data_IF_161856745319
#
_entry.id   IF_161856745319
#
_cell.length_a   1.000
_cell.length_b   1.000
_cell.length_c   1.000
_cell.angle_alpha   90.00
_cell.angle_beta   90.00
_cell.angle_gamma   90.00
#
_symmetry.space_group_name_H-M   'P 1'
#
loop_
_entity.id
_entity.type
_entity.pdbx_description
1 polymer ?
#
# COMPACT_ATOMS: atom_id res chain seq x y z
N UNK A 1 44.99 -1.47 -20.68
CA UNK A 1 43.86 -3.18 -20.34
C UNK A 1 42.99 -2.65 -19.28
N UNK A 2 41.65 -2.54 -20.05
CA UNK A 2 40.58 -2.73 -19.31
C UNK A 2 39.77 -3.91 -19.08
N UNK A 3 39.78 -4.45 -17.37
CA UNK A 3 39.28 -5.42 -17.16
C UNK A 3 37.72 -5.72 -17.31
N UNK A 4 37.29 -6.32 -18.28
CA UNK A 4 35.91 -6.91 -18.36
C UNK A 4 35.50 -7.25 -16.93
N UNK A 5 34.13 -6.57 -16.40
CA UNK A 5 33.51 -7.52 -15.16
C UNK A 5 32.66 -8.83 -15.16
N UNK A 6 33.43 -9.72 -14.26
CA UNK A 6 33.20 -10.45 -14.02
C UNK A 6 32.03 -11.25 -14.73
N UNK A 7 31.53 -12.60 -14.89
CA UNK A 7 30.28 -13.25 -15.51
C UNK A 7 29.50 -13.26 -13.89
N UNK A 8 29.41 -13.27 -13.04
CA UNK A 8 28.86 -13.91 -11.94
C UNK A 8 28.14 -12.76 -11.54
N UNK A 9 27.36 -11.32 -11.78
CA UNK A 9 26.74 -10.92 -11.40
C UNK A 9 24.71 -11.26 -12.07
N UNK A 10 23.96 -11.53 -11.04
CA UNK A 10 22.93 -11.65 -11.56
C UNK A 10 22.25 -10.88 -12.39
N UNK A 11 22.24 -11.12 -13.73
CA UNK A 11 21.28 -9.70 -14.72
C UNK A 11 20.20 -9.01 -14.03
N UNK A 12 20.52 -8.17 -13.65
CA UNK A 12 19.80 -6.97 -13.59
C UNK A 12 18.43 -6.66 -14.23
N UNK A 13 17.17 -7.32 -13.84
CA UNK A 13 16.33 -7.23 -14.70
C UNK A 13 15.17 -6.70 -14.37
N UNK A 14 14.21 -6.62 -14.73
CA UNK A 14 12.82 -5.22 -15.14
C UNK A 14 12.70 -5.35 -13.16
N UNK A 15 12.46 -6.29 -12.83
CA UNK A 15 12.13 -6.41 -10.91
C UNK A 15 12.95 -5.71 -10.06
N UNK A 16 13.92 -5.98 -10.22
CA UNK A 16 15.39 -5.10 -9.38
C UNK A 16 14.63 -3.46 -9.93
N UNK A 17 14.80 -3.20 -11.21
CA UNK A 17 14.29 -1.95 -11.18
C UNK A 17 13.21 -1.50 -10.96
N UNK A 18 12.36 -2.31 -10.59
CA UNK A 18 11.17 -2.16 -9.97
C UNK A 18 11.48 -1.73 -8.58
N UNK A 19 11.83 -2.71 -7.65
CA UNK A 19 12.38 -3.01 -6.02
C UNK A 19 13.11 -1.56 -6.16
N UNK A 20 14.01 -0.95 -6.69
CA UNK A 20 14.83 0.15 -6.67
C UNK A 20 13.87 1.41 -6.71
N UNK A 21 12.85 1.37 -7.58
CA UNK A 21 11.61 2.15 -7.57
C UNK A 21 10.84 2.37 -6.42
N UNK A 22 10.66 1.07 -6.21
CA UNK A 22 9.85 0.95 -4.47
C UNK A 22 10.42 1.51 -3.53
N UNK A 23 11.98 1.52 -3.38
CA UNK A 23 12.87 1.92 -1.69
C UNK A 23 12.53 3.05 -2.53
N UNK A 24 12.94 4.27 -3.26
CA UNK A 24 12.88 5.30 -3.83
C UNK A 24 11.55 5.89 -3.17
N UNK A 25 9.93 5.15 -3.32
CA UNK A 25 8.86 5.64 -2.91
C UNK A 25 8.75 5.88 -1.69
N UNK A 26 9.48 4.68 -0.67
CA UNK A 26 9.50 5.45 0.52
C UNK A 26 9.79 6.66 1.37
N UNK A 27 11.11 7.14 0.50
CA UNK A 27 11.31 8.57 0.67
C UNK A 27 11.09 9.87 -0.09
N UNK A 28 10.66 9.58 -1.41
CA UNK A 28 10.56 10.67 -2.61
C UNK A 28 8.89 10.55 -3.00
N UNK A 29 8.24 11.59 -3.30
CA UNK A 29 7.24 11.67 -3.92
C UNK A 29 7.36 11.34 -5.35
N UNK A 30 6.07 10.68 -6.07
CA UNK A 30 6.21 9.96 -7.37
C UNK A 30 6.86 10.83 -8.44
N UNK A 31 6.63 11.94 -8.59
CA UNK A 31 6.77 13.31 -9.41
C UNK A 31 8.43 13.14 -9.15
N UNK A 32 9.11 12.60 -8.28
CA UNK A 32 10.99 12.68 -8.28
C UNK A 32 11.34 11.31 -8.35
N UNK A 33 10.91 10.44 -8.43
CA UNK A 33 10.72 9.04 -8.87
C UNK A 33 11.47 8.82 -10.59
N UNK A 34 12.45 9.26 -10.92
CA UNK A 34 12.54 8.98 -12.38
C UNK A 34 13.46 7.78 -12.80
N UNK A 35 12.82 7.52 -14.09
CA UNK A 35 13.73 5.88 -14.66
C UNK A 35 15.36 6.21 -14.54
N UNK A 36 15.85 7.19 -14.42
CA UNK A 36 17.12 7.85 -14.55
C UNK A 36 17.64 7.65 -13.10
N UNK A 37 17.38 8.12 -12.08
CA UNK A 37 17.30 8.17 -10.30
C UNK A 37 17.40 6.55 -10.14
N UNK A 38 16.06 5.94 -10.23
CA UNK A 38 16.35 4.11 -10.11
C UNK A 38 17.73 3.57 -10.85
N UNK A 39 17.96 3.79 -12.00
CA UNK A 39 19.02 3.35 -12.69
C UNK A 39 20.51 3.70 -11.69
N UNK A 40 20.13 4.71 -11.72
CA UNK A 40 21.46 5.40 -10.41
C UNK A 40 21.48 4.53 -8.97
N UNK A 41 20.19 4.13 -8.57
CA UNK A 41 19.82 3.14 -7.25
C UNK A 41 21.02 1.96 -7.89
N UNK A 42 20.42 1.35 -8.84
CA UNK A 42 20.13 -0.04 -9.60
C UNK A 42 21.86 -0.15 -9.81
N UNK A 43 22.96 0.82 -9.79
CA UNK A 43 23.97 0.48 -10.50
C UNK A 43 24.20 0.42 -11.63
N UNK A 44 23.36 0.25 -12.49
CA UNK A 44 23.12 -0.04 -13.65
C UNK A 44 23.15 1.70 -14.94
N UNK A 45 23.30 1.22 -16.17
CA UNK A 45 23.04 1.82 -17.25
C UNK A 45 21.60 2.68 -17.27
N UNK A 46 21.21 4.02 -17.54
CA UNK A 46 20.18 4.31 -17.72
C UNK A 46 19.28 3.91 -19.03
N UNK A 47 20.32 3.17 -20.14
CA UNK A 47 19.54 2.84 -21.14
C UNK A 47 18.35 1.51 -20.79
N UNK A 48 18.88 0.74 -19.62
CA UNK A 48 18.69 -0.56 -19.26
C UNK A 48 17.02 -0.15 -18.32
N UNK A 49 16.47 0.90 -18.31
CA UNK A 49 15.58 1.63 -17.60
C UNK A 49 14.53 1.82 -18.47
N UNK A 50 15.10 2.64 -19.35
CA UNK A 50 14.30 2.60 -21.08
C UNK A 50 14.39 1.83 -21.61
N UNK A 51 15.19 0.28 -21.41
CA UNK A 51 14.67 -0.55 -22.15
C UNK A 51 13.25 -1.37 -21.76
N UNK A 52 13.33 -1.49 -20.28
CA UNK A 52 12.13 -2.01 -19.74
C UNK A 52 11.01 -1.42 -19.14
N UNK A 53 11.00 0.25 -19.29
CA UNK A 53 9.98 1.17 -19.68
C UNK A 53 10.07 2.07 -20.35
N UNK A 54 9.02 2.32 -21.40
CA UNK A 54 9.00 3.53 -22.37
C UNK A 54 9.01 4.56 -21.38
N UNK A 55 8.28 5.17 -20.29
CA UNK A 55 8.47 6.24 -19.78
C UNK A 55 8.18 6.30 -18.40
N UNK A 56 8.43 7.01 -17.52
CA UNK A 56 8.95 7.07 -16.26
C UNK A 56 6.71 6.91 -15.56
N UNK A 57 5.95 6.87 -16.58
CA UNK A 57 4.95 6.47 -15.71
C UNK A 57 4.56 4.60 -15.96
N UNK A 58 4.57 4.07 -17.05
CA UNK A 58 4.73 2.87 -17.06
C UNK A 58 5.48 2.14 -16.01
N UNK A 59 6.62 3.14 -15.57
CA UNK A 59 7.34 2.54 -14.60
C UNK A 59 6.45 2.60 -13.56
N UNK A 60 6.64 3.76 -12.76
CA UNK A 60 5.49 4.10 -11.54
C UNK A 60 4.26 3.10 -11.41
N UNK A 61 3.30 3.04 -12.86
CA UNK A 61 2.46 2.19 -12.53
C UNK A 61 2.99 0.44 -11.88
N UNK A 62 3.76 -0.24 -12.37
CA UNK A 62 4.52 -1.22 -12.01
C UNK A 62 4.84 -1.19 -10.88
N UNK A 63 5.08 -0.47 -10.29
CA UNK A 63 5.43 0.13 -8.29
C UNK A 63 4.27 0.20 -8.12
N UNK A 64 3.21 0.36 -8.51
CA UNK A 64 1.76 0.45 -7.80
C UNK A 64 0.97 -0.76 -8.19
N UNK A 65 1.31 -1.85 -9.08
CA UNK A 65 1.16 -3.50 -9.19
C UNK A 65 2.12 -3.92 -8.14
N UNK A 66 3.14 -4.22 -7.60
CA UNK A 66 4.08 -4.82 -6.90
C UNK A 66 3.61 -4.58 -5.40
N UNK A 67 3.40 -3.03 -4.91
CA UNK A 67 2.88 -2.71 -3.58
C UNK A 67 1.15 -3.24 -3.10
N UNK A 68 0.89 -3.35 -4.45
CA UNK A 68 -0.98 -4.28 -4.51
C UNK A 68 -0.47 -5.52 -3.85
N UNK A 69 -0.04 -5.96 -4.83
CA UNK A 69 0.29 -7.34 -4.31
C UNK A 69 1.13 -7.55 -3.22
N UNK A 70 2.18 -7.13 -2.63
CA UNK A 70 2.54 -7.30 -1.18
C UNK A 70 1.41 -6.85 -0.15
N UNK A 71 0.54 -5.71 -0.34
CA UNK A 71 -0.16 -5.40 0.65
C UNK A 71 -1.26 -6.51 0.44
N UNK A 72 -1.99 -7.62 -0.51
CA UNK A 72 -2.51 -8.16 -0.67
C UNK A 72 -2.30 -9.85 -0.05
N UNK A 73 -0.67 -10.24 -0.26
CA UNK A 73 0.22 -11.01 0.64
C UNK A 73 0.34 -10.45 2.20
N UNK A 74 0.20 -9.71 2.66
CA UNK A 74 0.27 -9.37 3.76
C UNK A 74 -1.19 -9.55 4.28
N UNK A 75 -2.18 -8.90 3.79
CA UNK A 75 -4.09 -9.47 4.58
C UNK A 75 -3.76 -10.95 4.60
N UNK A 76 -3.26 -11.54 3.67
CA UNK A 76 -3.16 -13.22 3.69
C UNK A 76 -2.70 -13.77 5.09
N UNK A 77 -0.90 -13.50 4.86
CA UNK A 77 -0.62 -13.92 6.39
C UNK A 77 -1.19 -13.43 7.66
N UNK A 78 -1.58 -12.25 7.22
CA UNK A 78 -2.54 -12.00 8.73
C UNK A 78 -4.05 -12.77 9.19
N UNK A 79 -4.74 -13.06 7.95
CA UNK A 79 -5.88 -13.60 8.05
C UNK A 79 -5.31 -14.85 8.79
N UNK A 80 -4.45 -15.66 7.85
CA UNK A 80 -3.78 -16.96 7.91
C UNK A 80 -3.18 -17.53 9.72
N UNK A 81 -3.17 -16.17 10.22
CA UNK A 81 -2.46 -16.50 11.51
C UNK A 81 -3.99 -16.06 12.98
N UNK A 82 -4.39 -15.99 12.18
CA UNK A 82 -5.62 -15.44 13.50
C UNK A 82 -6.87 -16.50 13.18
N UNK A 83 -7.56 -16.27 14.09
CA UNK A 83 -8.49 -17.25 14.43
C UNK A 83 -9.58 -17.61 12.90
N UNK A 84 -9.65 -16.69 12.11
CA UNK A 84 -10.28 -16.95 10.97
C UNK A 84 -11.76 -16.16 11.27
N UNK A 85 -12.08 -15.37 12.34
CA UNK A 85 -13.24 -15.09 12.81
C UNK A 85 -13.03 -13.41 11.50
N UNK A 86 -14.66 -12.78 11.14
CA UNK A 86 -14.98 -11.98 10.47
C UNK A 86 -14.08 -10.68 11.26
N UNK A 87 -14.08 -10.26 12.45
CA UNK A 87 -13.72 -9.06 13.14
C UNK A 87 -11.78 -9.27 13.20
N UNK A 88 -11.24 -10.69 13.30
CA UNK A 88 -9.58 -10.50 13.04
C UNK A 88 -9.51 -10.37 11.16
N UNK A 89 -10.28 -10.87 10.48
CA UNK A 89 -9.86 -10.23 9.29
C UNK A 89 -10.54 -8.73 9.04
N UNK A 90 -11.03 -8.47 9.34
CA UNK A 90 -10.94 -6.45 9.50
C UNK A 90 -9.99 -6.11 10.11
N UNK A 91 -9.52 -6.06 11.12
CA UNK A 91 -8.37 -6.18 11.46
C UNK A 91 -7.03 -6.33 11.08
N UNK A 92 -6.74 -7.49 10.16
CA UNK A 92 -6.17 -7.58 9.22
C UNK A 92 -5.50 -7.03 8.62
N UNK A 93 -7.24 -6.52 7.83
CA UNK A 93 -7.06 -5.18 6.40
C UNK A 93 -6.56 -4.19 7.31
N UNK A 94 -6.98 -3.62 8.36
CA UNK A 94 -6.50 -2.32 8.91
C UNK A 94 -5.35 -2.49 9.16
N UNK A 95 -4.57 -3.25 9.68
CA UNK A 95 -3.51 -3.69 9.99
C UNK A 95 -1.93 -3.30 8.86
N UNK A 96 -2.79 -4.30 7.77
CA UNK A 96 -2.24 -4.13 6.45
C UNK A 96 -1.68 -2.99 5.95
N UNK A 97 -2.85 -2.16 5.79
CA UNK A 97 -3.14 -1.11 5.09
C UNK A 97 -2.39 0.38 5.70
N UNK A 98 -2.14 0.06 7.21
CA UNK A 98 -1.74 0.92 8.12
C UNK A 98 0.31 0.75 7.85
N UNK A 99 0.65 -0.19 7.76
CA UNK A 99 1.83 -0.95 7.26
C UNK A 99 2.43 -0.64 6.25
N UNK A 100 1.27 -0.42 4.90
CA UNK A 100 1.30 0.15 3.78
C UNK A 100 1.77 1.64 3.81
N UNK A 101 0.59 2.28 4.44
CA UNK A 101 0.90 3.54 4.43
C UNK A 101 2.36 4.15 4.99
N UNK A 102 2.66 3.65 6.07
CA UNK A 102 3.97 3.90 6.75
C UNK A 102 5.39 3.40 6.31
N UNK A 103 5.20 2.34 5.47
CA UNK A 103 6.26 2.03 4.74
C UNK A 103 6.93 2.82 3.73
N UNK A 104 5.21 3.12 2.94
CA UNK A 104 5.59 4.08 1.92
C UNK A 104 4.57 5.08 1.90
N UNK A 105 5.17 6.28 2.45
CA UNK A 105 3.88 7.52 2.48
C UNK A 105 3.53 7.99 1.84
N UNK A 106 4.07 7.90 0.25
CA UNK A 106 3.43 8.28 -0.88
C UNK A 106 2.78 7.41 -1.36
N UNK A 107 2.19 5.98 -1.13
CA UNK A 107 1.79 5.34 -1.94
C UNK A 107 0.26 5.74 -2.05
N UNK A 108 -0.95 6.54 -1.41
CA UNK A 108 -1.82 7.34 -1.92
C UNK A 108 -1.38 8.70 -3.04
N UNK A 109 -0.31 9.53 -3.27
CA UNK A 109 -0.44 9.87 -4.02
C UNK A 109 -0.01 9.08 -5.80
N UNK A 110 0.83 8.34 -5.48
CA UNK A 110 0.87 7.25 -6.56
C UNK A 110 -0.45 6.43 -7.31
N UNK A 111 -1.22 6.47 -6.45
CA UNK A 111 -2.47 5.72 -6.85
C UNK A 111 -3.47 6.83 -7.49
N UNK A 112 -3.13 8.01 -6.86
CA UNK A 112 -4.58 9.25 -7.49
C UNK A 112 -3.88 9.90 -8.57
N UNK A 113 -1.99 9.93 -8.88
CA UNK A 113 -1.42 10.77 -9.54
C UNK A 113 -1.26 9.35 -10.71
N UNK A 114 -0.78 8.54 -10.82
CA UNK A 114 -0.23 7.20 -11.63
C UNK A 114 -1.75 6.75 -11.99
N UNK A 115 -2.37 5.98 -11.57
CA UNK A 115 -3.43 5.14 -11.64
C UNK A 115 -4.85 5.69 -12.05
N UNK A 116 -5.37 6.68 -10.68
CA UNK A 116 -6.28 7.17 -11.28
C UNK A 116 -6.53 8.06 -12.26
N UNK A 117 -6.05 8.88 -12.60
CA UNK A 117 -5.64 9.95 -13.82
C UNK A 117 -5.46 9.42 -15.06
N UNK A 118 -4.74 7.90 -15.13
CA UNK A 118 -4.27 7.19 -16.59
C UNK A 118 -5.51 6.69 -17.10
N UNK A 119 -5.18 6.99 -18.87
CA UNK A 119 -6.06 5.78 -19.71
C UNK A 119 -5.18 4.72 -19.82
N UNK A 120 -4.15 4.25 -19.38
CA UNK A 120 -3.37 3.02 -19.82
C UNK A 120 -4.04 1.89 -19.54
N UNK A 121 -3.93 1.03 -19.88
CA UNK A 121 -5.06 -0.60 -19.57
C UNK A 121 -4.61 -1.00 -18.56
N UNK A 122 -3.55 -0.93 -17.94
CA UNK A 122 -2.18 -1.60 -17.10
C UNK A 122 -3.20 -0.69 -15.58
N UNK A 123 -3.33 0.80 -15.79
CA UNK A 123 -3.56 1.58 -14.94
C UNK A 123 -4.91 1.40 -14.63
N UNK A 124 -6.19 0.63 -15.58
CA UNK A 124 -7.61 0.51 -15.53
C UNK A 124 -7.34 -0.52 -14.20
N UNK A 125 -6.86 -1.98 -14.78
CA UNK A 125 -6.61 -3.10 -14.38
C UNK A 125 -6.24 -3.06 -13.09
N UNK A 126 -5.74 -2.04 -12.66
CA UNK A 126 -5.37 -1.92 -11.01
C UNK A 126 -6.11 -1.65 -10.11
N UNK A 127 -6.73 -0.28 -11.14
CA UNK A 127 -8.31 0.13 -10.53
C UNK A 127 -9.36 -0.82 -9.78
N UNK A 128 -9.26 -1.54 -10.98
CA UNK A 128 -10.50 -2.84 -10.77
C UNK A 128 -9.98 -3.31 -9.76
N UNK A 129 -9.03 -3.75 -9.84
CA UNK A 129 -8.50 -4.81 -8.07
C UNK A 129 -8.28 -3.72 -7.03
N UNK A 130 -8.02 -2.83 -7.50
CA UNK A 130 -7.94 -2.09 -6.11
C UNK A 130 -9.41 -1.19 -5.32
N UNK A 131 -9.90 -1.42 -6.12
CA UNK A 131 -11.69 -0.84 -5.83
C UNK A 131 -12.72 -2.05 -5.52
N UNK A 132 -13.15 -2.88 -6.70
CA UNK A 132 -14.03 -3.80 -6.68
C UNK A 132 -13.43 -4.80 -5.51
N UNK A 133 -12.05 -5.03 -5.95
CA UNK A 133 -11.21 -6.37 -4.85
C UNK A 133 -11.72 -5.67 -3.14
N UNK A 134 -11.00 -4.47 -2.97
CA UNK A 134 -11.09 -3.61 -1.95
C UNK A 134 -12.59 -4.10 -1.21
N UNK A 135 -13.40 -3.05 -2.17
CA UNK A 135 -15.09 -3.49 -1.87
C UNK A 135 -15.71 -4.43 -1.37
N UNK A 136 -15.67 -5.32 -2.80
CA UNK A 136 -15.82 -6.78 -1.93
C UNK A 136 -15.25 -7.41 -1.14
N UNK A 137 -14.12 -7.62 -0.52
CA UNK A 137 -13.40 -7.93 0.19
C UNK A 137 -14.15 -7.57 1.80
N UNK A 138 -14.51 -6.21 2.00
CA UNK A 138 -14.99 -5.79 3.30
C UNK A 138 -16.50 -6.04 3.13
N UNK A 139 -17.21 -5.86 1.82
CA UNK A 139 -18.44 -6.50 2.09
C UNK A 139 -18.40 -8.20 2.27
N UNK A 140 -17.77 -8.84 2.07
CA UNK A 140 -17.95 -10.16 2.11
C UNK A 140 -17.11 -10.31 3.66
N UNK A 141 -16.72 -9.61 4.44
CA UNK A 141 -16.47 -9.56 5.68
C UNK A 141 -17.53 -9.45 6.87
N UNK A 142 -18.47 -8.26 6.24
CA UNK A 142 -19.38 -8.15 6.43
C UNK A 142 -20.79 -8.86 6.81
N UNK A 143 -21.07 -9.59 5.73
CA UNK A 143 -21.78 -10.63 5.43
C UNK A 143 -21.81 -11.42 6.38
N UNK A 144 -20.39 -12.17 6.54
CA UNK A 144 -20.10 -13.43 7.31
C UNK A 144 -20.86 -13.09 8.60
N UNK A 145 -19.97 -11.96 8.95
CA UNK A 145 -19.98 -11.48 10.50
C UNK A 145 -21.55 -11.06 10.91
N UNK A 146 -22.13 -10.56 9.97
CA UNK A 146 -23.98 -10.87 10.07
C UNK A 146 -24.35 -12.44 9.72
N UNK A 147 -24.36 -13.00 9.07
CA UNK A 147 -24.72 -14.30 9.06
C UNK A 147 -24.28 -14.96 10.78
N UNK A 148 -22.89 -15.34 10.83
CA UNK A 148 -22.60 -15.32 12.56
C UNK A 148 -23.08 -14.45 13.91
N UNK A 149 -23.76 -13.74 13.10
CA UNK A 149 -24.83 -12.49 14.37
C UNK A 149 -23.79 -12.21 15.18
N UNK A 150 -22.39 -11.42 14.61
CA UNK A 150 -21.24 -11.11 15.27
C UNK A 150 -21.73 -9.54 14.50
N UNK A 151 -22.03 -9.46 13.53
CA UNK A 151 -21.95 -8.06 13.04
C UNK A 151 -23.18 -7.64 12.57
N UNK A 152 -23.22 -6.29 12.97
CA UNK A 152 -24.73 -6.17 12.40
C UNK A 152 -24.17 -5.00 10.22
N UNK A 153 -25.14 -5.43 9.92
CA UNK A 153 -25.49 -5.09 9.00
C UNK A 153 -24.78 -3.26 8.53
N UNK A 154 -23.95 -3.15 7.59
CA UNK A 154 -23.09 -2.39 6.93
C UNK A 154 -22.91 -2.11 5.61
N UNK A 155 -22.37 -0.72 5.07
CA UNK A 155 -22.31 -0.44 4.23
C UNK A 155 -20.88 -1.09 3.79
N UNK A 156 -20.15 -2.36 3.22
CA UNK A 156 -19.10 -2.57 3.10
C UNK A 156 -18.33 -1.90 2.13
N UNK A 157 -18.90 -1.11 1.47
CA UNK A 157 -17.87 0.33 0.07
C UNK A 157 -17.86 1.46 1.25
N UNK A 158 -18.55 1.89 1.99
CA UNK A 158 -18.12 2.57 2.83
C UNK A 158 -17.81 3.00 3.70
N UNK A 159 -17.27 1.08 4.41
CA UNK A 159 -16.21 1.10 5.74
C UNK A 159 -15.09 0.84 4.56
N UNK A 160 -15.06 0.58 3.36
CA UNK A 160 -13.71 0.49 2.76
C UNK A 160 -13.33 2.00 2.65
N UNK A 161 -14.21 2.91 2.18
CA UNK A 161 -13.52 4.55 2.21
C UNK A 161 -13.45 4.59 3.46
N UNK A 162 -14.27 4.97 4.42
CA UNK A 162 -13.72 5.13 5.78
C UNK A 162 -12.51 4.75 6.33
N UNK A 163 -12.09 3.24 6.13
CA UNK A 163 -10.68 2.55 6.51
C UNK A 163 -9.52 3.23 5.91
N UNK A 164 -9.66 3.44 4.51
CA UNK A 164 -8.04 3.88 3.68
C UNK A 164 -8.52 5.15 3.98
N UNK A 165 -9.22 6.44 4.13
CA UNK A 165 -9.24 7.67 4.55
C UNK A 165 -8.65 7.76 6.02
N UNK A 166 -8.68 7.00 7.24
CA UNK A 166 -8.56 6.47 8.35
C UNK A 166 -7.02 6.38 8.61
N UNK A 167 -6.30 5.38 7.77
CA UNK A 167 -5.00 5.21 8.16
C UNK A 167 -4.66 6.41 5.94
N UNK A 168 -4.72 6.71 5.80
CA UNK A 168 -3.88 7.63 4.83
C UNK A 168 -3.76 8.97 5.96
N UNK A 169 -5.02 9.47 6.32
CA UNK A 169 -4.99 10.57 7.00
C UNK A 169 -3.67 10.30 8.63
N UNK A 170 -3.26 9.43 8.77
CA UNK A 170 -2.15 9.14 9.80
C UNK A 170 -1.14 10.02 9.51
N UNK A 171 -1.03 9.17 8.04
CA UNK A 171 0.24 9.54 7.67
C UNK A 171 0.80 11.23 6.67
N UNK A 172 -0.55 11.97 5.92
CA UNK A 172 -0.45 12.89 6.54
C UNK A 172 -0.69 14.20 6.81
N UNK A 173 -1.22 13.88 8.25
CA UNK A 173 -1.61 14.40 9.34
C UNK A 173 -0.16 14.43 10.41
N UNK A 174 0.86 13.06 10.19
CA UNK A 174 1.56 13.35 11.17
C UNK A 174 2.44 14.46 11.27
N UNK A 175 2.87 15.33 10.16
CA UNK A 175 3.58 16.45 10.42
C UNK A 175 2.53 17.49 11.12
N UNK A 176 1.68 17.14 11.37
CA UNK A 176 0.91 17.52 12.55
C UNK A 176 0.87 17.83 13.86
N UNK A 177 0.58 16.27 13.95
CA UNK A 177 0.68 15.49 15.11
C UNK A 177 1.69 15.92 15.85
N UNK A 178 3.30 15.75 15.23
CA UNK A 178 4.40 16.33 15.21
C UNK A 178 4.43 17.81 15.97
N UNK A 179 3.92 18.65 15.33
CA UNK A 179 4.07 20.22 15.61
C UNK A 179 3.44 20.44 16.90
N UNK A 180 2.14 19.39 17.27
CA UNK A 180 1.09 19.65 18.36
C UNK A 180 1.78 18.87 19.70
N UNK A 181 2.51 17.77 19.44
CA UNK A 181 2.89 17.30 20.34
C UNK A 181 4.50 17.32 21.38
N UNK A 182 5.61 17.91 20.17
CA UNK A 182 6.78 17.97 19.58
C UNK A 182 7.59 17.31 19.12
N UNK A 183 8.66 17.84 18.89
CA UNK A 183 8.91 17.22 17.49
C UNK A 183 10.25 15.60 18.01
N UNK A 184 10.07 14.95 19.32
CA UNK A 184 9.99 14.13 19.80
C UNK A 184 9.39 12.67 19.57
N UNK A 185 8.19 13.02 19.04
CA UNK A 185 7.65 11.17 18.47
C UNK A 185 8.21 11.06 17.69
N UNK A 186 7.73 9.45 17.88
CA UNK A 186 8.57 8.34 17.33
C UNK A 186 7.13 8.20 16.52
N UNK A 187 7.55 7.59 14.85
CA UNK A 187 6.16 7.98 13.85
C UNK A 187 5.73 6.36 13.78
N UNK A 188 6.55 5.09 14.58
CA UNK A 188 6.25 3.58 14.19
C UNK A 188 5.33 3.52 16.00
N UNK A 189 6.01 3.87 16.77
CA UNK A 189 5.09 4.27 17.80
C UNK A 189 3.57 4.95 17.80
N UNK A 190 3.20 5.96 17.02
CA UNK A 190 2.01 6.44 17.27
C UNK A 190 1.38 5.97 16.00
N UNK A 191 2.12 5.39 14.84
CA UNK A 191 1.30 4.27 13.96
C UNK A 191 0.86 3.00 14.69
N UNK A 192 1.22 2.56 15.22
CA UNK A 192 0.33 1.17 16.10
C UNK A 192 -0.57 1.70 17.33
N UNK A 193 -0.24 2.71 17.69
CA UNK A 193 -1.69 3.04 18.73
C UNK A 193 -2.85 3.68 17.71
N UNK A 194 -2.49 4.60 16.82
CA UNK A 194 -3.64 4.74 15.60
C UNK A 194 -3.93 3.15 15.05
N UNK A 195 -3.24 2.43 14.96
CA UNK A 195 -3.92 1.72 14.51
C UNK A 195 -4.77 0.64 15.19
N UNK A 196 -4.41 0.66 16.51
CA UNK A 196 -5.31 -0.09 17.34
C UNK A 196 -6.58 1.32 17.88
N UNK A 197 -6.42 2.07 17.63
CA UNK A 197 -7.35 3.16 17.33
C UNK A 197 -8.45 2.76 16.94
N UNK A 198 -8.09 2.93 15.72
CA UNK A 198 -8.60 2.81 14.08
C UNK A 198 -9.87 1.44 14.51
N UNK A 199 -8.50 0.23 14.91
CA UNK A 199 -9.17 -1.02 14.71
C UNK A 199 -10.60 -1.05 16.03
N UNK A 200 -10.38 -0.28 17.32
CA UNK A 200 -11.62 -0.34 17.95
C UNK A 200 -12.13 0.17 17.83
N UNK A 201 -12.31 1.19 17.19
CA UNK A 201 -13.25 3.01 16.72
C UNK A 201 -14.46 1.68 15.35
N UNK A 202 -13.02 0.98 14.73
CA UNK A 202 -14.10 0.40 13.21
C UNK A 202 -15.11 -0.67 13.85
N UNK A 203 -14.51 -1.97 14.64
CA UNK A 203 -15.21 -2.90 15.55
C UNK A 203 -16.49 -2.33 16.42
N UNK A 204 -16.41 -1.50 17.66
CA UNK A 204 -17.42 -0.74 17.54
C UNK A 204 -18.66 -0.67 16.86
N UNK A 205 -17.95 0.02 15.51
CA UNK A 205 -18.81 0.62 14.79
C UNK A 205 -19.75 -0.39 14.30
N UNK A 206 -19.19 -1.72 13.94
CA UNK A 206 -19.78 -2.67 13.35
C UNK A 206 -20.04 -3.94 13.85
N UNK A 207 -20.39 -3.94 14.75
CA UNK A 207 -20.34 -5.56 15.85
C UNK A 207 -21.97 -5.15 16.04
N UNK A 208 -22.53 -6.24 16.48
CA UNK A 208 -24.00 -6.13 16.28
C UNK A 208 -24.09 -5.77 18.24
N UNK A 209 -25.56 -4.96 18.33
CA UNK A 209 -25.37 -4.77 19.72
C UNK A 209 -26.03 -5.74 20.00
N UNK A 210 -25.51 -6.20 21.22
CA UNK A 210 -26.10 -7.18 22.21
C UNK A 210 -27.46 -6.15 22.73
#
# INVERSE_FOLDING_TARGET
>A
MSGRPGADAPAIGRDTIVECACELLRKLPPSKITRSEVARLAGVDPSLARYYFRDGQSMLLAVAERLTEQFAHRVERFVAASDGTPQEALKARIRSLMALQVEYPYFHQLIAQEVVKSDDPTARRLMEKLTDGGMRAYQTIIDCGVADRTMRAVDGQQLFLAVVGMCESFVTGFPMLRFARGKTIDMLAESRRYEEFICELVLRGVLARS
#
